data_IF_791914963100
#
_entry.id   IF_791914963100
#
_cell.length_a   1.000
_cell.length_b   1.000
_cell.length_c   1.000
_cell.angle_alpha   90.00
_cell.angle_beta   90.00
_cell.angle_gamma   90.00
#
_symmetry.space_group_name_H-M   'P 1'
#
loop_
_entity.id
_entity.type
_entity.pdbx_description
1 polymer ?
#
# COMPACT_ATOMS: atom_id res chain seq x y z
N UNK A 1 10.37 7.69 -2.03
CA UNK A 1 9.40 8.51 -2.07
C UNK A 1 9.21 9.64 -3.69
N UNK A 2 8.88 8.68 -4.47
CA UNK A 2 8.68 9.09 -5.76
C UNK A 2 7.25 9.40 -6.50
N UNK A 3 6.53 9.10 -5.56
CA UNK A 3 5.12 9.06 -5.58
C UNK A 3 4.54 10.92 -5.63
N UNK A 4 5.32 11.58 -4.91
CA UNK A 4 4.57 12.90 -4.57
C UNK A 4 4.55 13.88 -5.54
N UNK A 5 5.07 13.73 -7.15
CA UNK A 5 5.00 14.63 -7.79
C UNK A 5 3.88 14.60 -8.81
N UNK A 6 3.08 13.26 -8.89
CA UNK A 6 1.65 13.32 -9.63
C UNK A 6 0.95 13.87 -8.84
N UNK A 7 0.98 13.70 -7.25
CA UNK A 7 -0.48 13.83 -6.85
C UNK A 7 -0.44 15.57 -6.68
N UNK A 8 1.26 16.40 -6.51
CA UNK A 8 1.20 17.78 -6.92
C UNK A 8 0.73 18.39 -8.20
N UNK A 9 1.16 17.64 -8.84
CA UNK A 9 0.21 18.65 -9.71
C UNK A 9 -1.67 18.42 -9.83
N UNK A 10 -1.87 16.91 -9.61
CA UNK A 10 -3.39 17.19 -9.36
C UNK A 10 -3.90 17.76 -8.52
N UNK A 11 -3.38 18.27 -6.96
CA UNK A 11 -3.62 19.45 -6.07
C UNK A 11 -3.39 21.06 -6.99
N UNK A 12 -2.66 21.44 -7.94
CA UNK A 12 -2.24 22.25 -8.30
C UNK A 12 -3.26 22.72 -9.61
N UNK A 13 -3.83 21.81 -10.12
CA UNK A 13 -4.94 21.70 -11.25
C UNK A 13 -6.23 21.65 -10.40
N UNK A 14 -6.69 21.25 -9.48
CA UNK A 14 -7.90 21.28 -8.62
C UNK A 14 -8.14 22.36 -7.90
N UNK A 15 -6.76 23.03 -7.18
CA UNK A 15 -6.62 24.49 -7.19
C UNK A 15 -6.88 25.76 -8.75
N UNK A 16 -6.54 25.47 -9.02
CA UNK A 16 -6.46 26.36 -10.37
C UNK A 16 -8.35 26.30 -10.53
N UNK A 17 -8.96 24.93 -10.40
CA UNK A 17 -9.93 24.75 -11.20
C UNK A 17 -10.69 25.54 -10.56
N UNK A 18 -10.73 25.09 -8.77
CA UNK A 18 -11.33 25.59 -8.06
C UNK A 18 -11.37 27.40 -7.88
N UNK A 19 -10.31 27.68 -8.01
CA UNK A 19 -10.01 29.67 -7.62
C UNK A 19 -10.80 30.13 -9.04
N UNK A 20 -10.51 29.47 -10.30
CA UNK A 20 -11.48 30.06 -11.44
C UNK A 20 -12.78 29.80 -11.53
N UNK A 21 -13.45 28.71 -10.90
CA UNK A 21 -14.70 28.69 -10.31
C UNK A 21 -15.39 29.13 -9.17
N UNK A 22 -15.00 29.12 -8.16
CA UNK A 22 -15.12 30.00 -7.31
C UNK A 22 -15.00 31.33 -7.44
N UNK A 23 -13.83 31.93 -7.03
CA UNK A 23 -13.13 33.08 -6.87
C UNK A 23 -14.56 34.29 -8.48
N UNK A 24 -14.37 33.63 -9.79
CA UNK A 24 -15.83 34.93 -10.14
C UNK A 24 -17.24 34.85 -9.78
N UNK A 25 -17.25 33.42 -9.07
CA UNK A 25 -18.82 33.74 -8.56
C UNK A 25 -18.36 34.53 -6.90
N UNK A 26 -17.70 34.14 -6.27
CA UNK A 26 -17.66 35.28 -5.23
C UNK A 26 -17.26 36.49 -5.07
N UNK A 27 -16.64 36.95 -6.54
CA UNK A 27 -16.71 38.44 -6.85
C UNK A 27 -18.17 38.81 -7.37
N UNK A 28 -18.51 37.81 -8.44
CA UNK A 28 -20.23 38.01 -8.73
C UNK A 28 -20.93 38.60 -7.40
N UNK A 29 -20.91 37.70 -6.19
CA UNK A 29 -21.41 37.82 -5.14
C UNK A 29 -21.59 39.06 -4.55
N UNK A 30 -20.20 39.29 -4.12
CA UNK A 30 -19.51 40.29 -3.34
C UNK A 30 -19.50 41.67 -3.70
N UNK A 31 -19.42 42.02 -5.02
CA UNK A 31 -20.23 43.30 -5.39
C UNK A 31 -20.68 43.43 -6.22
N UNK A 32 -21.30 42.59 -6.57
CA UNK A 32 -22.79 42.56 -7.25
C UNK A 32 -23.96 42.57 -6.78
N UNK A 33 -23.91 41.64 -5.38
CA UNK A 33 -24.99 41.54 -4.72
C UNK A 33 -26.12 40.34 -5.47
N UNK A 34 -25.83 40.00 -6.35
CA UNK A 34 -26.90 38.97 -7.38
C UNK A 34 -26.79 37.56 -6.95
N UNK A 35 -27.68 37.16 -5.85
CA UNK A 35 -28.16 35.81 -5.94
C UNK A 35 -28.49 34.91 -7.18
N UNK A 36 -27.51 35.13 -7.91
CA UNK A 36 -27.88 34.18 -9.26
C UNK A 36 -28.00 32.92 -8.93
N UNK A 37 -29.12 32.06 -8.97
CA UNK A 37 -28.90 30.42 -9.18
C UNK A 37 -28.03 30.12 -10.33
N UNK A 38 -28.33 30.51 -11.37
CA UNK A 38 -27.40 30.30 -12.89
C UNK A 38 -26.12 30.22 -12.78
N UNK A 39 -25.41 31.16 -12.41
CA UNK A 39 -23.74 31.20 -11.75
C UNK A 39 -23.66 30.26 -10.69
N UNK A 40 -24.24 29.83 -9.90
CA UNK A 40 -23.96 28.69 -8.77
C UNK A 40 -24.31 27.16 -9.13
N UNK A 41 -25.52 27.13 -10.18
CA UNK A 41 -25.67 26.21 -10.76
C UNK A 41 -24.25 25.86 -11.84
N UNK A 42 -23.34 26.73 -12.82
CA UNK A 42 -22.34 26.59 -13.44
C UNK A 42 -21.15 25.81 -12.88
N UNK A 43 -21.29 26.85 -11.78
CA UNK A 43 -19.63 26.20 -10.93
C UNK A 43 -19.94 25.16 -10.49
N UNK A 44 -21.06 25.06 -10.04
CA UNK A 44 -21.38 23.62 -9.15
C UNK A 44 -21.08 22.98 -10.30
N UNK A 45 -21.54 22.60 -11.43
CA UNK A 45 -21.13 22.06 -12.96
C UNK A 45 -20.00 21.94 -12.96
N UNK A 46 -19.33 22.52 -13.31
CA UNK A 46 -17.69 22.99 -13.41
C UNK A 46 -17.33 22.12 -12.11
N UNK A 47 -17.41 22.21 -10.76
CA UNK A 47 -16.53 21.75 -9.84
C UNK A 47 -16.51 20.21 -10.18
N UNK A 48 -18.10 19.94 -10.54
CA UNK A 48 -18.54 18.18 -10.52
C UNK A 48 -17.74 17.69 -11.92
N UNK A 49 -17.31 18.13 -12.92
CA UNK A 49 -16.86 17.84 -14.37
C UNK A 49 -15.71 17.28 -13.92
N UNK A 50 -14.81 18.70 -13.20
CA UNK A 50 -13.39 18.51 -12.48
C UNK A 50 -13.20 17.66 -11.78
N UNK A 51 -14.15 16.97 -11.24
CA UNK A 51 -13.65 16.04 -9.90
C UNK A 51 -13.92 14.66 -10.49
N UNK A 52 -14.79 14.77 -11.16
CA UNK A 52 -15.06 13.56 -11.99
C UNK A 52 -13.82 13.24 -13.09
N UNK A 53 -13.16 14.20 -14.05
CA UNK A 53 -12.13 14.31 -15.11
C UNK A 53 -10.80 13.74 -13.85
N UNK A 54 -10.53 14.33 -12.58
CA UNK A 54 -9.67 13.57 -12.05
C UNK A 54 -9.99 12.11 -11.39
N UNK A 55 -10.83 12.10 -10.90
CA UNK A 55 -11.67 10.32 -10.72
C UNK A 55 -11.25 9.77 -12.02
N UNK A 56 -11.52 9.60 -13.26
CA UNK A 56 -11.40 9.00 -14.41
C UNK A 56 -9.44 9.05 -14.72
N UNK A 57 -8.77 10.14 -14.35
CA UNK A 57 -7.40 9.97 -14.32
C UNK A 57 -6.52 9.32 -13.60
N UNK A 58 -7.01 9.38 -12.40
CA UNK A 58 -6.84 8.25 -10.90
C UNK A 58 -6.69 6.98 -11.67
N UNK A 59 -8.32 6.45 -11.85
CA UNK A 59 -8.02 5.29 -12.58
C UNK A 59 -7.59 4.93 -13.50
N UNK A 60 -7.45 5.90 -14.75
CA UNK A 60 -6.33 5.89 -15.90
C UNK A 60 -4.89 5.13 -15.16
N UNK A 61 -4.42 6.23 -14.05
CA UNK A 61 -3.27 5.53 -13.82
C UNK A 61 -3.18 4.37 -12.86
N UNK A 62 -3.68 4.18 -12.35
CA UNK A 62 -4.22 2.66 -11.62
C UNK A 62 -4.13 1.12 -11.97
N UNK A 63 -4.97 1.37 -13.28
CA UNK A 63 -5.43 0.64 -14.37
C UNK A 63 -3.43 0.52 -15.37
N UNK A 64 -2.86 1.60 -15.79
CA UNK A 64 -1.85 1.81 -16.33
C UNK A 64 -0.63 0.71 -15.35
N UNK A 65 -0.76 1.02 -13.62
CA UNK A 65 -0.05 0.31 -12.83
C UNK A 65 0.04 -1.17 -12.94
N UNK A 66 -1.29 -1.46 -12.94
CA UNK A 66 -1.95 -2.64 -12.78
C UNK A 66 -2.02 -3.43 -14.07
N UNK A 67 -1.08 -3.13 -14.75
CA UNK A 67 -1.49 -3.94 -16.31
C UNK A 67 -0.31 -4.40 -16.89
N UNK A 68 -0.57 -5.93 -16.58
CA UNK A 68 0.39 -6.81 -16.76
C UNK A 68 1.10 -6.73 -18.37
N UNK A 69 2.01 -6.49 -18.42
CA UNK A 69 3.15 -6.59 -19.44
C UNK A 69 3.16 -8.16 -20.38
N UNK A 70 3.72 -9.05 -19.22
CA UNK A 70 4.10 -10.46 -19.89
C UNK A 70 3.89 -10.97 -18.49
N UNK A 71 3.55 -13.05 -19.07
CA UNK A 71 3.39 -13.88 -17.96
C UNK A 71 4.56 -14.52 -18.01
N UNK A 72 5.43 -14.95 -17.25
CA UNK A 72 6.71 -15.78 -17.03
C UNK A 72 6.34 -17.05 -16.61
N UNK A 73 7.17 -17.83 -16.64
CA UNK A 73 7.14 -19.37 -15.68
C UNK A 73 8.55 -19.37 -15.39
N UNK A 74 8.15 -19.68 -13.63
CA UNK A 74 9.58 -19.55 -12.98
C UNK A 74 9.75 -21.31 -12.08
N UNK A 75 10.40 -21.66 -11.74
CA UNK A 75 10.61 -22.75 -11.18
C UNK A 75 10.45 -22.85 -9.72
N UNK A 76 9.91 -21.70 -9.15
CA UNK A 76 10.40 -21.48 -7.83
C UNK A 76 8.78 -20.45 -7.56
N UNK A 77 8.33 -19.29 -8.16
CA UNK A 77 7.71 -18.64 -8.10
C UNK A 77 6.13 -19.33 -9.13
N UNK A 78 6.34 -19.77 -9.73
CA UNK A 78 5.20 -20.70 -10.65
C UNK A 78 5.17 -19.65 -11.60
N UNK A 79 3.54 -19.36 -12.29
CA UNK A 79 3.21 -18.08 -12.92
C UNK A 79 3.42 -16.66 -12.40
N UNK A 80 4.31 -15.79 -12.99
CA UNK A 80 4.78 -14.51 -12.27
C UNK A 80 4.29 -13.45 -13.50
N UNK A 81 3.63 -12.82 -13.16
CA UNK A 81 2.94 -11.76 -13.62
C UNK A 81 4.13 -10.23 -13.81
N UNK A 82 4.77 -9.65 -14.91
CA UNK A 82 5.40 -9.17 -15.14
C UNK A 82 4.94 -7.74 -15.38
N UNK A 83 4.66 -7.17 -14.41
CA UNK A 83 4.11 -5.72 -14.33
C UNK A 83 5.38 -4.61 -14.87
N UNK A 84 5.04 -3.65 -15.17
CA UNK A 84 6.01 -1.59 -15.60
C UNK A 84 7.02 -2.13 -14.85
N UNK A 85 6.49 -1.89 -13.35
CA UNK A 85 7.98 -1.62 -12.34
C UNK A 85 8.27 -2.86 -11.29
N UNK A 86 7.75 -3.85 -11.60
CA UNK A 86 7.44 -5.04 -10.65
C UNK A 86 6.87 -6.12 -11.62
N UNK A 87 7.04 -7.29 -10.38
CA UNK A 87 6.51 -8.42 -10.71
C UNK A 87 6.03 -8.98 -9.60
N UNK A 88 4.49 -9.84 -9.68
CA UNK A 88 3.76 -10.05 -9.15
C UNK A 88 3.36 -12.07 -9.23
N UNK A 89 3.50 -12.85 -7.94
CA UNK A 89 3.42 -14.37 -8.14
C UNK A 89 2.40 -13.96 -7.07
N UNK A 90 1.41 -15.69 -6.83
CA UNK A 90 0.93 -16.06 -5.83
C UNK A 90 1.47 -17.42 -5.55
N UNK A 91 1.84 -17.72 -4.09
CA UNK A 91 2.17 -18.78 -3.77
C UNK A 91 1.94 -19.21 -2.46
N UNK A 92 1.77 -19.95 -1.90
CA UNK A 92 1.79 -20.51 -0.91
C UNK A 92 2.96 -20.96 -0.07
N UNK A 93 3.26 -20.23 1.09
CA UNK A 93 4.47 -20.13 2.15
C UNK A 93 4.61 -21.49 2.54
N UNK A 94 4.34 -21.87 3.30
CA UNK A 94 3.81 -23.83 3.60
C UNK A 94 3.38 -24.71 2.69
N UNK A 95 4.06 -25.86 2.42
CA UNK A 95 2.67 -26.66 1.76
C UNK A 95 1.37 -27.01 2.22
N UNK A 96 0.24 -26.95 1.20
CA UNK A 96 -0.85 -26.56 1.57
C UNK A 96 -1.57 -24.78 2.26
N UNK A 97 -0.60 -24.31 2.01
CA UNK A 97 -1.42 -23.02 2.27
C UNK A 97 -2.25 -22.65 1.85
N UNK A 98 -2.63 -20.85 1.98
CA UNK A 98 -3.34 -20.05 1.38
C UNK A 98 -2.24 -19.56 0.40
N UNK A 99 -2.60 -19.31 -0.90
CA UNK A 99 -1.64 -18.24 -1.52
C UNK A 99 -1.50 -17.14 -1.18
N UNK A 100 -0.35 -16.54 -1.08
CA UNK A 100 0.24 -15.26 -0.56
C UNK A 100 0.52 -14.23 -1.64
N UNK A 101 0.46 -13.32 -2.04
CA UNK A 101 0.85 -12.46 -3.11
C UNK A 101 2.17 -12.20 -2.98
N UNK A 102 3.39 -12.44 -3.65
CA UNK A 102 4.85 -12.21 -3.66
C UNK A 102 4.95 -11.12 -4.81
N UNK A 103 5.56 -10.22 -4.35
CA UNK A 103 6.11 -9.05 -5.56
C UNK A 103 7.67 -8.74 -5.14
N UNK A 104 8.35 -8.23 -6.81
CA UNK A 104 9.48 -8.04 -6.45
C UNK A 104 9.69 -6.79 -7.34
N UNK A 105 10.75 -5.65 -6.52
CA UNK A 105 11.03 -4.77 -7.48
C UNK A 105 11.64 -4.37 -8.88
N UNK A 106 12.57 -5.78 -9.45
CA UNK A 106 12.70 -6.03 -10.29
C UNK A 106 11.48 -6.32 -11.49
N UNK A 107 12.07 -5.97 -12.79
CA UNK A 107 11.29 -6.94 -14.10
C UNK A 107 10.62 -8.11 -14.13
N UNK A 108 11.87 -8.98 -13.23
CA UNK A 108 11.88 -10.56 -12.94
C UNK A 108 12.15 -11.12 -11.87
N UNK A 109 11.96 -12.54 -11.37
CA UNK A 109 12.55 -12.80 -9.99
C UNK A 109 14.10 -12.72 -10.07
N UNK A 110 14.87 -12.10 -9.69
CA UNK A 110 16.25 -12.48 -9.20
C UNK A 110 16.56 -13.69 -8.90
N UNK A 111 17.78 -14.11 -9.12
CA UNK A 111 18.24 -15.31 -8.21
C UNK A 111 18.69 -14.76 -6.63
N UNK A 112 18.84 -13.39 -6.57
CA UNK A 112 18.81 -13.18 -4.58
C UNK A 112 17.41 -13.21 -4.35
N UNK A 113 16.61 -12.96 -4.72
CA UNK A 113 14.84 -12.92 -4.29
C UNK A 113 14.03 -14.43 -4.68
N UNK A 114 14.76 -14.83 -5.27
CA UNK A 114 14.41 -16.31 -5.53
C UNK A 114 15.10 -17.34 -4.17
N UNK A 115 16.03 -16.68 -3.71
CA UNK A 115 16.77 -17.79 -2.56
C UNK A 115 16.27 -17.18 -1.46
N UNK A 116 16.37 -15.83 -1.48
CA UNK A 116 15.39 -15.04 -0.12
C UNK A 116 14.21 -15.74 0.17
N UNK A 117 13.33 -16.23 -0.88
CA UNK A 117 12.01 -16.84 -0.97
C UNK A 117 12.25 -18.30 -0.35
N UNK A 118 13.23 -19.22 -0.89
CA UNK A 118 13.49 -20.22 -0.57
C UNK A 118 13.79 -20.21 0.99
N UNK A 119 14.44 -19.49 1.74
CA UNK A 119 15.15 -19.63 2.86
C UNK A 119 13.84 -18.76 3.95
N UNK A 120 12.91 -18.17 2.95
CA UNK A 120 11.66 -17.07 4.01
C UNK A 120 10.54 -18.69 4.02
N UNK A 121 10.39 -19.70 3.25
CA UNK A 121 9.77 -21.01 3.11
C UNK A 121 10.14 -21.80 4.06
N UNK A 122 11.37 -22.21 4.25
CA UNK A 122 12.56 -23.02 5.10
C UNK A 122 12.45 -22.66 6.65
N UNK A 123 12.51 -21.43 6.96
CA UNK A 123 12.70 -20.65 8.40
C UNK A 123 10.87 -20.24 8.38
N UNK A 124 10.06 -20.79 7.79
CA UNK A 124 8.94 -19.93 8.03
C UNK A 124 8.18 -19.56 9.79
N UNK A 125 8.08 -20.80 10.58
CA UNK A 125 7.76 -20.74 11.81
C UNK A 125 8.86 -20.19 12.48
N UNK A 126 10.35 -20.09 12.30
CA UNK A 126 10.94 -18.91 13.18
C UNK A 126 10.85 -17.51 12.61
N UNK A 127 10.64 -16.82 11.68
CA UNK A 127 10.08 -15.87 10.77
C UNK A 127 8.65 -15.28 11.34
N UNK A 128 7.93 -16.25 11.30
CA UNK A 128 6.49 -16.17 11.88
C UNK A 128 6.64 -15.17 13.51
N UNK A 129 7.75 -16.09 14.19
CA UNK A 129 7.82 -16.05 16.10
C UNK A 129 8.51 -15.01 16.03
N UNK A 130 9.40 -14.50 15.37
CA UNK A 130 10.13 -12.80 15.02
C UNK A 130 9.14 -11.52 14.71
N UNK A 131 7.98 -12.13 14.09
CA UNK A 131 7.22 -11.15 13.51
C UNK A 131 6.16 -10.98 14.85
N UNK A 132 5.66 -12.14 15.69
CA UNK A 132 4.98 -11.77 16.50
C UNK A 132 5.52 -11.19 17.57
N UNK A 133 6.42 -10.97 17.85
CA UNK A 133 7.33 -10.41 18.69
C UNK A 133 7.39 -8.89 18.46
N UNK A 134 7.77 -8.43 17.04
CA UNK A 134 7.59 -7.31 16.76
C UNK A 134 6.26 -6.47 16.99
N UNK A 135 5.34 -7.17 16.83
CA UNK A 135 3.83 -7.10 16.65
C UNK A 135 3.68 -6.28 18.13
N UNK A 136 4.20 -7.30 19.27
CA UNK A 136 4.11 -6.84 20.66
C UNK A 136 4.94 -5.72 21.04
N UNK A 137 6.39 -5.73 20.25
CA UNK A 137 6.77 -4.76 21.04
C UNK A 137 6.33 -3.15 20.34
N UNK A 138 5.48 -3.43 18.73
CA UNK A 138 5.25 -1.92 18.44
C UNK A 138 3.96 -1.95 19.23
N UNK A 139 2.65 -2.87 19.39
CA UNK A 139 1.52 -2.44 20.70
C UNK A 139 2.22 -1.99 21.77
N UNK A 140 3.06 -2.67 22.61
CA UNK A 140 3.64 -2.05 23.69
C UNK A 140 4.27 -0.79 23.40
N UNK A 141 4.36 -0.48 22.63
CA UNK A 141 5.58 1.06 22.64
C UNK A 141 4.17 2.04 22.36
N UNK A 142 3.18 2.05 21.54
CA UNK A 142 2.16 2.60 21.52
C UNK A 142 1.19 2.78 22.56
N UNK A 143 1.34 1.45 23.57
CA UNK A 143 0.27 1.18 24.59
C UNK A 143 0.90 2.24 25.67
N UNK A 144 2.17 2.68 25.88
CA UNK A 144 2.68 2.87 27.23
C UNK A 144 1.98 4.01 28.11
N UNK A 145 0.99 4.93 27.46
CA UNK A 145 0.02 5.53 28.15
C UNK A 145 -1.37 5.07 28.76
N UNK A 146 -1.85 4.05 28.50
CA UNK A 146 -3.31 3.43 28.83
C UNK A 146 -2.95 2.50 29.73
N UNK A 147 -3.87 2.94 31.15
CA UNK A 147 -3.85 2.03 32.22
C UNK A 147 -5.17 0.63 31.80
N UNK A 148 -4.16 -0.32 31.57
CA UNK A 148 -4.70 -1.84 31.19
C UNK A 148 -3.69 -2.74 30.73
N UNK A 149 -3.98 -3.87 30.74
CA UNK A 149 -3.24 -4.97 30.14
C UNK A 149 -2.74 -4.56 28.75
N UNK A 150 -1.94 -5.28 28.22
CA UNK A 150 -1.08 -4.33 26.88
C UNK A 150 -1.68 -5.23 26.17
N UNK A 151 -2.30 -5.63 24.98
CA UNK A 151 -3.20 -6.62 24.18
C UNK A 151 -1.61 -7.26 23.45
N UNK A 152 -2.07 -8.61 23.28
CA UNK A 152 -1.40 -9.50 22.54
C UNK A 152 -1.43 -9.90 21.66
N UNK A 153 -0.32 -10.01 20.87
CA UNK A 153 -0.84 -10.86 19.21
C UNK A 153 0.00 -11.98 19.39
N UNK A 154 -0.78 -13.17 18.85
CA UNK A 154 -0.20 -14.82 18.63
C UNK A 154 -0.25 -14.78 17.08
N UNK A 155 0.61 -15.79 17.00
CA UNK A 155 1.02 -15.80 15.60
C UNK A 155 -0.08 -16.46 14.59
N UNK A 156 -1.32 -17.04 15.28
CA UNK A 156 -2.20 -17.34 14.48
C UNK A 156 -3.51 -16.37 14.23
N UNK A 157 -3.38 -14.82 14.96
CA UNK A 157 -3.79 -13.88 14.55
C UNK A 157 -3.01 -13.21 13.28
N UNK A 158 -2.15 -13.21 12.98
CA UNK A 158 -1.06 -12.76 12.11
C UNK A 158 -1.55 -13.33 10.15
N UNK A 159 -2.63 -12.84 9.75
CA UNK A 159 -2.97 -13.38 8.75
C UNK A 159 -1.86 -12.31 7.44
N UNK A 160 -0.93 -13.22 7.00
CA UNK A 160 0.10 -12.79 5.84
C UNK A 160 -0.42 -12.51 4.61
N UNK A 161 -0.58 -11.67 3.80
CA UNK A 161 -1.23 -11.30 2.86
C UNK A 161 -0.15 -10.64 1.69
N UNK A 162 1.04 -10.61 2.14
CA UNK A 162 2.19 -10.11 1.28
C UNK A 162 3.47 -10.33 1.34
N UNK A 163 4.30 -10.84 0.49
CA UNK A 163 5.88 -11.08 0.60
C UNK A 163 6.49 -10.08 0.03
N UNK A 164 7.20 -8.60 -0.03
CA UNK A 164 7.67 -8.19 -0.32
C UNK A 164 9.53 -8.53 -0.47
N UNK A 165 10.08 -8.69 -1.44
CA UNK A 165 11.25 -9.16 -1.95
C UNK A 165 12.14 -8.16 -2.29
N UNK A 166 13.16 -7.29 -1.81
CA UNK A 166 13.69 -6.92 -2.44
C UNK A 166 15.30 -7.27 -3.51
N UNK A 167 15.52 -6.59 -4.45
CA UNK A 167 16.85 -6.66 -5.45
C UNK A 167 18.06 -6.84 -4.80
N UNK A 168 18.26 -6.08 -3.42
CA UNK A 168 19.42 -6.13 -3.44
C UNK A 168 20.16 -7.07 -2.53
N UNK A 169 20.07 -7.50 -1.58
CA UNK A 169 20.74 -8.58 -0.89
C UNK A 169 20.08 -9.45 -0.90
N UNK A 170 20.52 -11.01 -0.82
CA UNK A 170 19.64 -12.04 0.05
C UNK A 170 19.61 -11.81 1.50
N UNK A 171 17.80 -12.08 1.75
CA UNK A 171 17.43 -11.86 3.16
C UNK A 171 17.09 -10.49 3.81
N UNK A 172 16.51 -9.47 2.42
CA UNK A 172 16.20 -8.20 2.53
C UNK A 172 14.77 -8.27 1.86
N UNK A 173 13.81 -8.37 2.94
CA UNK A 173 12.05 -8.42 2.57
C UNK A 173 11.31 -7.92 3.62
N UNK A 174 10.47 -7.57 2.98
CA UNK A 174 8.88 -7.18 4.18
C UNK A 174 7.88 -7.83 4.23
N UNK A 175 7.69 -8.64 5.08
CA UNK A 175 6.13 -9.30 5.25
C UNK A 175 5.32 -8.37 5.99
N UNK A 176 3.64 -8.64 5.24
CA UNK A 176 2.92 -7.19 5.31
C UNK A 176 1.68 -8.24 6.02
N UNK A 177 1.16 -8.64 7.04
CA UNK A 177 0.24 -8.86 8.01
C UNK A 177 -0.93 -8.17 7.69
N UNK A 178 -2.64 -8.77 7.81
CA UNK A 178 -3.53 -8.38 7.73
C UNK A 178 -4.21 -8.64 9.51
N UNK A 179 -4.20 -7.65 10.15
CA UNK A 179 -4.43 -8.03 11.49
C UNK A 179 -6.10 -7.91 11.75
N UNK A 180 -6.71 -8.83 12.46
CA UNK A 180 -8.22 -9.37 12.98
C UNK A 180 -8.78 -7.77 13.41
N UNK A 181 -10.28 -7.24 12.88
CA UNK A 181 -10.97 -5.98 13.44
C UNK A 181 -10.84 -5.88 14.94
N UNK A 182 -10.18 -6.73 15.79
CA UNK A 182 -10.13 -6.88 16.91
C UNK A 182 -8.84 -6.12 18.16
N UNK A 183 -7.96 -6.25 16.79
CA UNK A 183 -6.88 -5.27 17.17
C UNK A 183 -6.90 -3.99 16.55
N UNK A 184 -7.50 -3.42 17.56
CA UNK A 184 -8.00 -1.66 17.01
C UNK A 184 -6.85 -0.74 16.94
N UNK A 185 -5.68 -1.40 17.34
CA UNK A 185 -4.31 0.06 17.41
C UNK A 185 -3.57 -0.09 15.95
N UNK A 186 -3.91 -1.65 15.51
CA UNK A 186 -3.00 -1.73 14.15
C UNK A 186 -4.52 -2.12 13.41
N UNK A 187 -5.03 -0.88 12.59
CA UNK A 187 -6.31 -1.19 11.56
C UNK A 187 -6.12 -1.10 10.86
N UNK A 188 -4.91 -0.49 9.97
CA UNK A 188 -4.36 -1.40 8.69
C UNK A 188 -3.38 -2.15 8.46
N UNK A 189 -3.49 -2.83 9.13
CA UNK A 189 -2.09 -4.09 9.38
C UNK A 189 -0.83 -4.22 10.12
N UNK A 190 0.22 -5.10 9.91
CA UNK A 190 1.71 -4.79 10.48
C UNK A 190 2.29 -5.12 9.10
N UNK A 191 3.35 -3.91 9.03
CA UNK A 191 4.50 -4.43 8.11
C UNK A 191 5.88 -4.89 9.02
N UNK A 192 6.55 -5.53 8.76
CA UNK A 192 7.80 -6.43 9.54
C UNK A 192 8.94 -6.62 8.07
N UNK A 193 9.67 -5.22 7.98
CA UNK A 193 11.20 -5.24 7.51
C UNK A 193 11.94 -5.88 8.06
N UNK A 194 13.04 -6.80 6.65
CA UNK A 194 14.04 -7.57 7.26
C UNK A 194 14.90 -7.24 6.39
N UNK A 195 16.14 -7.19 7.15
CA UNK A 195 17.57 -6.78 6.80
C UNK A 195 18.62 -8.43 6.42
N UNK A 196 18.74 -9.15 5.87
CA UNK A 196 19.89 -10.42 6.12
C UNK A 196 18.70 -11.40 7.05
N UNK A 197 17.49 -11.54 6.74
CA UNK A 197 16.81 -12.51 7.89
C UNK A 197 16.49 -11.47 9.54
N UNK A 198 16.72 -10.66 9.75
CA UNK A 198 16.92 -10.07 10.89
C UNK A 198 15.91 -8.98 11.30
N UNK A 199 14.93 -8.60 12.31
CA UNK A 199 14.07 -7.57 11.89
C UNK A 199 14.89 -6.66 12.20
N UNK A 200 14.67 -5.09 11.55
CA UNK A 200 15.09 -3.94 11.62
C UNK A 200 14.19 -3.12 11.62
N UNK A 201 12.94 -2.94 11.02
CA UNK A 201 11.61 -2.43 11.19
C UNK A 201 10.39 -3.17 11.50
N UNK A 202 9.33 -2.38 12.16
CA UNK A 202 8.21 -3.02 12.54
C UNK A 202 6.85 -1.88 12.78
N UNK A 203 6.01 -1.49 11.60
CA UNK A 203 5.09 -0.20 11.58
C UNK A 203 4.01 -0.82 11.18
N UNK A 204 3.20 0.14 11.83
CA UNK A 204 1.51 -0.18 10.77
C UNK A 204 1.89 -0.15 9.80
N UNK A 205 0.92 -0.23 8.52
CA UNK A 205 0.81 -0.34 7.53
C UNK A 205 -0.17 0.42 6.88
N UNK A 206 0.40 1.79 6.34
CA UNK A 206 -0.04 2.79 6.61
C UNK A 206 -0.21 3.57 4.91
#
# INVERSE_FOLDING_TARGET
>A
MKGCLPSLVALVVVAAILATGLVPGYIASSIFGVENKGVMAITAGGIALALYGIYRWLIYLQDREKRVLSVLTDPVFGEVKQLRDHWEADQPISEGGEAVEIWGDALAPTSAQTSTFTNIRERWPALLALCVEAANNLIASVYHNEKGPVPSVKAEQLNLKTVALDDGNIGDFTLMFELPSAVKLLPWGLDVTFENFVVVEASDNH
#
